data_IF_551672624408
#
_entry.id   IF_551672624408
#
_cell.length_a   1.000
_cell.length_b   1.000
_cell.length_c   1.000
_cell.angle_alpha   90.00
_cell.angle_beta   90.00
_cell.angle_gamma   90.00
#
_symmetry.space_group_name_H-M   'P 1'
#
loop_
_entity.id
_entity.type
_entity.pdbx_description
1 polymer ?
#
# COMPACT_ATOMS: atom_id res chain seq x y z
N UNK A 1 -8.05 -2.13 13.97
CA UNK A 1 -6.42 -2.14 14.01
C UNK A 1 -5.83 -3.59 13.98
N UNK A 2 -6.17 -4.46 15.09
CA UNK A 2 -6.09 -6.06 14.50
C UNK A 2 -6.45 -6.86 13.82
N UNK A 3 -7.68 -5.93 13.11
CA UNK A 3 -8.83 -6.47 11.82
C UNK A 3 -7.91 -6.59 10.67
N UNK A 4 -7.17 -5.61 10.36
CA UNK A 4 -6.67 -5.02 9.13
C UNK A 4 -5.00 -5.29 9.02
N UNK A 5 -4.23 -5.68 10.51
CA UNK A 5 -3.24 -6.52 10.74
C UNK A 5 -3.07 -8.03 10.34
N UNK A 6 -4.31 -8.92 11.01
CA UNK A 6 -4.81 -10.24 10.60
C UNK A 6 -4.95 -10.02 9.36
N UNK A 7 -5.87 -9.25 8.38
CA UNK A 7 -5.76 -9.57 7.15
C UNK A 7 -5.05 -9.26 6.19
N UNK A 8 -3.96 -8.91 6.72
CA UNK A 8 -2.93 -8.38 5.55
C UNK A 8 -1.73 -9.70 5.24
N UNK A 9 -1.52 -10.18 7.18
CA UNK A 9 -0.87 -11.23 7.20
C UNK A 9 -1.41 -12.20 6.77
N UNK A 10 -2.07 -12.61 6.82
CA UNK A 10 -3.02 -13.96 6.05
C UNK A 10 -2.99 -13.94 4.86
N UNK A 11 -3.72 -12.66 4.23
CA UNK A 11 -3.44 -12.34 2.96
C UNK A 11 -2.21 -12.60 2.21
N UNK A 12 -0.64 -12.46 2.70
CA UNK A 12 0.63 -12.55 2.61
C UNK A 12 1.03 -13.68 2.50
N UNK A 13 0.68 -14.39 3.45
CA UNK A 13 0.46 -16.52 3.24
C UNK A 13 -0.18 -16.95 2.25
N UNK A 14 -1.00 -16.26 1.56
CA UNK A 14 -1.79 -16.73 0.80
C UNK A 14 -2.74 -17.76 1.03
N UNK A 15 -3.29 -17.73 2.55
CA UNK A 15 -4.24 -18.73 2.77
C UNK A 15 -5.57 -18.13 3.05
N UNK A 16 -6.77 -18.77 2.72
CA UNK A 16 -7.83 -18.99 2.98
C UNK A 16 -8.41 -18.89 4.82
N UNK A 17 -9.47 -18.06 4.44
CA UNK A 17 -10.04 -17.84 6.04
C UNK A 17 -10.06 -19.43 7.01
N UNK A 18 -10.97 -20.05 5.77
CA UNK A 18 -10.90 -21.30 6.47
C UNK A 18 -9.22 -22.24 6.90
N UNK A 19 -8.53 -21.90 6.23
CA UNK A 19 -6.94 -22.33 6.20
C UNK A 19 -6.57 -21.86 7.39
N UNK A 20 -6.39 -20.42 7.59
CA UNK A 20 -5.98 -19.78 8.77
C UNK A 20 -6.62 -20.12 10.59
N UNK A 21 -8.51 -20.65 10.48
CA UNK A 21 -9.49 -21.06 10.91
C UNK A 21 -8.84 -22.57 11.42
N UNK A 22 -8.31 -23.43 10.69
CA UNK A 22 -7.45 -24.60 10.65
C UNK A 22 -6.70 -24.51 11.75
N UNK A 23 -6.01 -24.43 10.97
CA UNK A 23 -4.35 -23.98 11.85
C UNK A 23 -3.80 -23.24 13.23
N UNK A 24 -5.17 -22.57 13.05
CA UNK A 24 -4.95 -21.62 14.59
C UNK A 24 -6.48 -22.49 15.98
N UNK A 25 -6.65 -23.24 15.12
CA UNK A 25 -8.19 -23.84 15.77
C UNK A 25 -9.43 -23.07 16.57
N UNK A 26 -9.41 -22.68 15.28
CA UNK A 26 -10.67 -21.84 15.36
C UNK A 26 -11.91 -22.09 14.33
N UNK A 27 -13.16 -21.56 14.58
CA UNK A 27 -14.23 -21.54 13.58
C UNK A 27 -14.25 -20.20 12.19
N UNK A 28 -14.01 -20.59 11.03
CA UNK A 28 -14.03 -19.93 9.72
C UNK A 28 -14.50 -18.40 10.01
N UNK A 29 -15.95 -18.27 10.79
CA UNK A 29 -16.76 -17.69 11.15
C UNK A 29 -15.90 -16.82 11.99
N UNK A 30 -15.36 -17.32 12.97
CA UNK A 30 -14.60 -16.25 13.97
C UNK A 30 -13.46 -15.76 13.49
N UNK A 31 -12.51 -15.79 12.70
CA UNK A 31 -11.74 -15.05 12.11
C UNK A 31 -12.40 -14.23 10.94
N UNK A 32 -13.39 -14.60 10.22
CA UNK A 32 -14.59 -13.85 9.33
C UNK A 32 -14.77 -12.25 10.19
N UNK A 33 -15.70 -13.02 11.74
CA UNK A 33 -15.58 -11.69 12.28
C UNK A 33 -14.37 -10.60 12.97
N UNK A 34 -13.52 -11.39 12.65
CA UNK A 34 -12.17 -10.30 13.21
C UNK A 34 -11.39 -9.78 12.52
N UNK A 35 -11.93 -9.95 11.16
CA UNK A 35 -11.22 -9.41 10.08
C UNK A 35 -12.16 -8.28 9.71
N UNK A 36 -13.23 -8.25 10.21
CA UNK A 36 -14.35 -7.06 9.66
C UNK A 36 -14.73 -6.45 10.97
N UNK A 37 -13.44 -6.60 12.29
CA UNK A 37 -13.88 -5.38 13.21
C UNK A 37 -14.91 -5.95 14.23
N UNK A 38 -15.75 -7.05 13.58
CA UNK A 38 -17.57 -7.73 14.53
C UNK A 38 -17.05 -8.21 15.82
N UNK A 39 -16.01 -8.20 16.04
CA UNK A 39 -15.68 -8.49 17.59
C UNK A 39 -14.30 -8.97 17.53
N UNK A 40 -13.45 -8.68 19.03
CA UNK A 40 -12.60 -8.48 19.21
C UNK A 40 -11.76 -9.69 20.48
N UNK A 41 -10.99 -9.81 19.64
CA UNK A 41 -10.45 -11.38 20.20
C UNK A 41 -9.75 -10.74 21.20
N UNK A 42 -9.48 -12.05 22.34
CA UNK A 42 -9.01 -11.89 23.69
C UNK A 42 -7.18 -12.54 23.22
N UNK A 43 -6.18 -12.07 24.34
CA UNK A 43 -4.97 -12.00 24.00
C UNK A 43 -4.96 -13.69 23.74
N UNK A 44 -5.17 -14.57 24.56
CA UNK A 44 -4.95 -15.82 24.26
C UNK A 44 -5.15 -16.45 22.57
N UNK A 45 -6.53 -15.85 21.91
CA UNK A 45 -6.97 -16.54 20.50
C UNK A 45 -5.70 -15.33 19.38
N UNK A 46 -5.29 -14.48 19.89
CA UNK A 46 -4.50 -13.49 19.12
C UNK A 46 -3.17 -14.34 19.44
N UNK A 47 -2.59 -15.11 20.25
CA UNK A 47 -1.55 -15.75 19.98
C UNK A 47 -1.46 -17.15 19.41
N UNK A 48 -2.75 -17.63 19.42
CA UNK A 48 -3.14 -18.80 18.40
C UNK A 48 -3.13 -18.52 16.77
N UNK A 49 -3.59 -17.34 16.76
CA UNK A 49 -3.52 -16.52 15.01
C UNK A 49 -2.27 -16.03 14.98
N UNK A 50 -1.03 -15.93 15.93
CA UNK A 50 -0.16 -15.17 15.78
C UNK A 50 1.61 -16.49 15.53
N UNK A 51 0.92 -17.61 16.28
CA UNK A 51 1.60 -18.51 16.04
C UNK A 51 0.88 -19.75 14.60
N UNK A 52 -0.10 -19.25 14.07
CA UNK A 52 -0.65 -20.28 13.08
C UNK A 52 0.13 -19.15 11.79
N UNK A 53 -0.05 -18.04 12.26
CA UNK A 53 0.75 -17.00 10.95
C UNK A 53 2.35 -16.94 10.84
N UNK A 54 2.90 -17.60 11.83
CA UNK A 54 4.44 -17.53 12.13
C UNK A 54 5.00 -16.14 12.71
N UNK A 55 4.26 -15.20 13.25
CA UNK A 55 4.48 -14.28 13.87
C UNK A 55 4.57 -13.29 14.95
N UNK A 56 4.58 -12.66 15.59
CA UNK A 56 4.82 -12.06 17.06
C UNK A 56 3.30 -11.56 16.97
N UNK A 57 3.23 -11.31 18.56
CA UNK A 57 1.69 -10.67 18.97
C UNK A 57 1.87 -9.03 18.99
N UNK A 58 3.36 -8.84 18.72
CA UNK A 58 3.15 -7.35 18.13
C UNK A 58 2.64 -6.73 16.78
N UNK A 59 3.51 -8.05 15.73
CA UNK A 59 3.19 -7.37 14.73
C UNK A 59 1.16 -7.04 14.43
N UNK A 60 0.19 -7.97 15.10
CA UNK A 60 -1.41 -7.40 15.17
C UNK A 60 -1.47 -6.36 15.98
N UNK A 61 -0.73 -6.25 16.98
CA UNK A 61 -1.03 -4.84 17.61
C UNK A 61 -0.83 -3.64 17.23
N UNK A 62 0.52 -3.37 16.50
CA UNK A 62 1.03 -2.49 15.77
C UNK A 62 -0.62 -1.94 15.27
N UNK A 63 -0.21 -0.28 15.80
CA UNK A 63 -1.03 0.51 15.71
C UNK A 63 -0.77 1.24 13.92
N UNK A 64 -1.39 1.36 13.15
CA UNK A 64 -1.11 2.04 12.08
C UNK A 64 -1.86 3.18 12.17
N UNK A 65 -1.42 4.65 11.40
CA UNK A 65 -1.94 5.65 12.05
C UNK A 65 -3.31 5.91 11.39
N UNK A 66 -4.55 6.67 11.88
CA UNK A 66 -5.25 6.53 11.58
C UNK A 66 -5.80 7.30 10.61
N UNK A 67 -4.81 9.03 11.27
CA UNK A 67 -4.78 10.20 9.90
C UNK A 67 -4.84 9.80 8.57
N UNK A 68 -3.87 8.62 8.02
CA UNK A 68 -3.64 8.35 6.99
C UNK A 68 -4.73 8.02 5.93
N UNK A 69 -5.22 8.76 5.25
CA UNK A 69 -6.30 9.13 3.78
C UNK A 69 -6.39 8.59 2.85
N UNK A 70 -5.87 6.65 2.75
CA UNK A 70 -5.76 6.52 1.46
C UNK A 70 -6.70 6.56 0.30
N UNK A 71 -6.33 6.79 -0.79
CA UNK A 71 -7.40 6.77 -1.78
C UNK A 71 -6.21 5.80 -3.06
N UNK A 72 -6.37 4.40 -2.77
CA UNK A 72 -6.20 4.02 -4.29
C UNK A 72 -6.80 3.98 -5.46
N UNK A 73 -5.77 4.37 -6.41
CA UNK A 73 -6.17 4.51 -7.97
C UNK A 73 -7.08 2.97 -8.48
N UNK A 74 -6.28 2.91 -9.60
CA UNK A 74 -6.52 1.94 -10.24
C UNK A 74 -5.33 1.23 -10.79
N UNK A 75 -5.38 0.18 -10.74
CA UNK A 75 -4.41 -1.45 -11.34
C UNK A 75 -4.34 -0.81 -12.78
N UNK A 76 -3.22 -1.39 -13.26
CA UNK A 76 -2.92 -0.90 -14.62
C UNK A 76 -4.05 -2.47 -15.35
N UNK A 77 -4.49 -1.85 -16.06
CA UNK A 77 -5.34 -2.59 -17.35
C UNK A 77 -5.05 -4.33 -17.64
N UNK A 78 -3.70 -4.28 -17.45
CA UNK A 78 -3.11 -5.50 -18.24
C UNK A 78 -2.52 -6.55 -16.34
N UNK A 79 -2.80 -6.06 -15.51
CA UNK A 79 -3.10 -6.62 -14.36
C UNK A 79 -4.35 -8.10 -14.63
N UNK A 80 -3.75 -9.10 -14.44
CA UNK A 80 -4.19 -10.27 -14.79
C UNK A 80 -4.69 -10.82 -12.69
N UNK A 81 -4.48 -9.73 -11.98
CA UNK A 81 -4.57 -9.74 -10.32
C UNK A 81 -6.13 -10.29 -9.91
N UNK A 82 -6.26 -11.58 -9.37
CA UNK A 82 -7.53 -11.51 -8.55
C UNK A 82 -8.04 -10.46 -7.81
N UNK A 83 -8.94 -11.00 -7.22
CA UNK A 83 -9.48 -9.65 -6.24
C UNK A 83 -8.88 -9.70 -5.05
N UNK A 84 -8.11 -10.77 -4.58
CA UNK A 84 -7.66 -11.41 -3.45
C UNK A 84 -5.81 -10.54 -3.37
N UNK A 85 -5.70 -10.81 -4.81
CA UNK A 85 -4.28 -10.45 -4.96
C UNK A 85 -4.35 -8.60 -5.03
N UNK A 86 -5.11 -7.87 -5.37
CA UNK A 86 -5.79 -6.73 -5.79
C UNK A 86 -5.78 -6.08 -4.32
N UNK A 87 -6.31 -6.87 -2.71
CA UNK A 87 -6.49 -6.43 -1.76
C UNK A 87 -5.53 -6.59 -1.11
N UNK A 88 -4.36 -7.58 -1.44
CA UNK A 88 -3.08 -7.55 -0.76
C UNK A 88 -1.80 -6.86 -1.01
N UNK A 89 -2.42 -6.50 -2.22
CA UNK A 89 -1.59 -5.65 -3.01
C UNK A 89 -1.51 -4.15 -1.77
N UNK A 90 -3.23 -3.82 -1.74
CA UNK A 90 -3.91 -2.58 -1.30
C UNK A 90 -3.27 -2.46 0.33
N UNK A 91 -3.32 -3.48 1.08
CA UNK A 91 -3.34 -3.89 2.20
C UNK A 91 -1.83 -3.76 2.55
N UNK A 92 -1.04 -4.38 1.84
CA UNK A 92 0.35 -3.74 1.60
C UNK A 92 1.53 -2.46 1.25
N UNK A 93 0.73 -1.54 0.88
CA UNK A 93 0.89 -0.54 0.63
C UNK A 93 0.71 0.38 1.78
N UNK A 94 -0.71 0.21 2.33
CA UNK A 94 -1.33 0.85 3.46
C UNK A 94 -0.03 0.55 5.08
N UNK A 95 -0.03 -0.52 4.53
CA UNK A 95 1.46 -1.12 6.02
C UNK A 95 2.06 -0.53 5.56
N UNK A 96 3.13 -0.29 4.56
CA UNK A 96 4.53 0.33 3.97
C UNK A 96 4.37 1.39 4.76
N UNK A 97 3.21 2.49 4.04
CA UNK A 97 3.05 3.56 3.94
C UNK A 97 2.79 4.23 5.62
N UNK A 98 2.49 3.35 6.55
CA UNK A 98 1.67 3.51 7.78
C UNK A 98 3.30 3.66 8.55
N UNK A 99 4.41 2.96 8.42
CA UNK A 99 5.47 2.45 8.88
C UNK A 99 6.66 3.62 8.26
N UNK A 100 6.22 4.21 6.96
CA UNK A 100 6.93 5.31 6.61
C UNK A 100 6.59 6.32 6.82
N UNK A 101 5.18 6.38 7.26
CA UNK A 101 4.78 7.84 7.74
C UNK A 101 5.03 7.98 9.13
N UNK A 102 5.07 6.75 10.30
CA UNK A 102 5.77 6.80 11.78
C UNK A 102 7.37 7.61 11.98
N UNK A 103 8.24 6.89 10.76
CA UNK A 103 9.41 7.20 10.85
C UNK A 103 9.10 8.68 10.28
N UNK A 104 8.58 9.27 9.55
CA UNK A 104 8.96 10.54 8.60
C UNK A 104 8.69 11.56 10.37
N UNK A 105 6.94 10.69 10.89
CA UNK A 105 6.97 11.73 11.93
C UNK A 105 8.01 12.06 13.23
N UNK A 106 8.46 10.62 13.65
CA UNK A 106 9.63 10.61 14.54
C UNK A 106 11.07 11.92 14.08
N UNK A 107 10.96 12.35 12.85
CA UNK A 107 11.91 12.75 12.30
C UNK A 107 12.08 14.22 12.10
N UNK A 108 10.41 14.24 12.76
CA UNK A 108 10.24 15.94 12.47
C UNK A 108 9.12 16.40 11.67
N UNK A 109 8.12 15.78 11.13
CA UNK A 109 7.32 15.69 9.73
C UNK A 109 7.73 16.37 8.88
N UNK A 110 8.46 17.54 8.72
CA UNK A 110 9.05 18.41 7.41
C UNK A 110 9.92 17.52 6.53
N UNK A 111 10.29 16.15 6.52
CA UNK A 111 11.84 16.06 6.10
C UNK A 111 11.21 15.49 3.99
N UNK A 112 10.22 15.49 4.32
CA UNK A 112 9.66 15.10 2.53
C UNK A 112 9.60 16.23 1.73
N UNK A 113 9.87 16.40 0.60
CA UNK A 113 9.81 17.43 -0.24
C UNK A 113 8.07 17.53 -0.77
N UNK A 114 7.92 18.91 -0.80
CA UNK A 114 6.37 19.26 -1.08
C UNK A 114 5.74 18.50 -2.16
N UNK A 115 4.96 18.65 -2.08
CA UNK A 115 3.41 17.55 -2.86
C UNK A 115 3.95 18.46 -3.90
N UNK A 116 3.66 17.83 -4.50
CA UNK A 116 3.72 18.09 -6.30
C UNK A 116 2.34 18.58 -6.83
N UNK A 117 2.08 19.84 -7.07
CA UNK A 117 1.07 20.48 -7.97
C UNK A 117 1.09 19.83 -9.70
N UNK A 118 0.21 18.42 -9.76
CA UNK A 118 0.43 17.52 -10.62
C UNK A 118 -0.97 18.34 -11.87
N UNK A 119 -0.68 18.56 -13.01
CA UNK A 119 -1.53 19.20 -13.63
C UNK A 119 -2.01 17.71 -14.65
N UNK A 120 -3.28 17.95 -14.85
CA UNK A 120 -4.28 16.84 -15.66
C UNK A 120 -3.93 16.73 -17.22
N UNK A 121 -4.03 15.28 -17.09
CA UNK A 121 -3.45 14.92 -18.55
C UNK A 121 -4.41 15.77 -19.49
N UNK A 122 -4.12 16.34 -20.45
CA UNK A 122 -5.12 17.00 -21.72
C UNK A 122 -5.67 16.19 -23.01
N UNK A 123 -6.24 15.75 -22.56
CA UNK A 123 -6.90 14.32 -24.11
C UNK A 123 -7.19 15.28 -25.53
N UNK A 124 -7.00 16.53 -25.62
CA UNK A 124 -7.05 17.45 -26.59
C UNK A 124 -5.18 17.13 -27.50
N UNK A 125 -4.08 17.05 -26.64
CA UNK A 125 -3.04 16.82 -26.75
C UNK A 125 -2.50 15.37 -27.00
N UNK A 126 -1.16 15.45 -28.01
CA UNK A 126 -0.48 13.90 -28.46
C UNK A 126 -0.21 13.96 -27.03
N UNK A 127 0.10 11.97 -26.49
CA UNK A 127 0.94 11.79 -25.80
C UNK A 127 2.60 12.51 -25.59
N UNK A 128 3.46 12.84 -26.95
CA UNK A 128 4.40 13.49 -26.72
C UNK A 128 4.15 14.64 -26.17
N UNK A 129 3.08 15.74 -26.38
CA UNK A 129 2.74 17.15 -25.71
C UNK A 129 2.46 17.02 -24.53
N UNK A 130 1.64 15.87 -24.44
CA UNK A 130 1.60 15.31 -22.62
C UNK A 130 2.61 15.40 -21.81
N UNK A 131 3.82 14.59 -22.63
CA UNK A 131 4.51 14.17 -21.93
C UNK A 131 6.10 15.30 -21.30
N UNK A 132 6.32 16.00 -22.42
CA UNK A 132 6.59 17.29 -22.80
C UNK A 132 6.11 17.73 -21.59
N UNK A 133 5.00 18.63 -21.45
CA UNK A 133 4.39 19.54 -20.17
C UNK A 133 4.55 18.53 -19.13
N UNK A 134 4.42 16.94 -18.66
CA UNK A 134 4.93 16.64 -17.39
C UNK A 134 5.81 16.63 -16.82
N UNK A 135 6.90 16.78 -18.32
CA UNK A 135 8.44 16.90 -18.39
C UNK A 135 8.91 18.86 -17.39
N UNK A 136 8.49 19.83 -18.36
CA UNK A 136 8.22 20.86 -17.43
C UNK A 136 8.06 21.41 -15.94
N UNK A 137 6.08 20.48 -15.60
CA UNK A 137 6.40 20.33 -14.54
C UNK A 137 7.04 20.27 -13.46
N UNK A 138 7.17 18.53 -13.89
CA UNK A 138 8.65 18.13 -12.63
C UNK A 138 10.26 19.22 -13.24
N UNK A 139 9.99 20.08 -13.73
CA UNK A 139 11.37 20.97 -13.84
C UNK A 139 12.54 20.10 -14.67
N UNK A 140 12.16 19.21 -15.60
CA UNK A 140 13.03 18.22 -16.41
C UNK A 140 13.50 18.67 -17.48
N UNK A 141 14.78 18.51 -18.07
CA UNK A 141 15.20 19.02 -19.51
C UNK A 141 14.00 18.09 -20.33
N UNK A 142 13.94 19.06 -21.55
CA UNK A 142 12.71 18.75 -22.40
C UNK A 142 12.77 17.65 -23.14
N UNK A 143 14.46 17.18 -23.66
CA UNK A 143 15.07 16.12 -24.41
C UNK A 143 15.78 15.09 -23.55
N UNK A 144 16.12 14.13 -23.72
CA UNK A 144 17.34 13.30 -22.73
C UNK A 144 16.41 12.39 -22.17
N UNK A 145 17.55 11.54 -21.44
CA UNK A 145 17.23 10.11 -20.51
C UNK A 145 16.49 11.23 -19.11
N UNK A 146 16.02 10.51 -18.32
CA UNK A 146 15.43 10.85 -17.18
C UNK A 146 16.55 9.89 -16.22
N UNK A 147 17.27 9.62 -16.39
CA UNK A 147 18.09 8.80 -15.14
C UNK A 147 17.46 7.88 -14.47
N UNK A 148 18.11 7.73 -13.02
CA UNK A 148 16.89 7.17 -11.70
C UNK A 148 15.28 7.87 -11.84
N UNK A 149 14.69 7.30 -12.38
CA UNK A 149 13.17 7.53 -12.28
C UNK A 149 12.64 7.69 -11.06
N UNK A 150 13.10 6.65 -10.38
CA UNK A 150 12.28 6.54 -8.64
C UNK A 150 13.06 7.86 -8.01
N UNK A 151 14.20 7.76 -8.10
CA UNK A 151 14.61 8.86 -7.05
C UNK A 151 14.47 10.43 -7.30
N UNK A 152 13.85 10.24 -8.58
CA UNK A 152 13.60 11.57 -9.58
C UNK A 152 11.90 11.66 -8.76
N UNK A 153 11.29 11.15 -8.67
CA UNK A 153 9.87 10.68 -8.31
C UNK A 153 9.76 11.19 -7.24
N UNK A 154 10.54 10.39 -6.22
CA UNK A 154 10.79 10.76 -4.51
C UNK A 154 11.09 12.17 -4.76
N UNK A 155 12.09 12.47 -4.92
CA UNK A 155 12.89 14.14 -5.01
C UNK A 155 11.48 14.55 -5.44
N UNK A 156 10.50 14.51 -5.75
CA UNK A 156 9.60 15.41 -6.55
C UNK A 156 8.46 15.31 -6.08
N UNK A 157 8.37 14.48 -4.46
CA UNK A 157 7.50 14.46 -3.47
C UNK A 157 6.47 13.55 -3.99
N UNK A 158 6.93 12.66 -5.24
CA UNK A 158 5.61 11.49 -4.94
C UNK A 158 6.41 10.18 -4.58
N UNK A 159 5.54 9.75 -3.99
CA UNK A 159 5.97 8.52 -2.77
C UNK A 159 6.13 7.23 -3.92
N UNK A 160 7.33 6.61 -3.39
CA UNK A 160 7.48 5.55 -4.53
C UNK A 160 7.67 3.85 -3.92
N UNK A 161 6.62 2.75 -4.09
CA UNK A 161 7.08 1.71 -3.28
C UNK A 161 6.89 0.95 -3.85
N UNK A 162 8.24 0.13 -3.69
CA UNK A 162 8.41 -1.40 -4.98
C UNK A 162 7.79 -2.65 -4.27
N UNK A 163 7.05 -3.20 -4.67
CA UNK A 163 6.02 -4.61 -4.89
C UNK A 163 6.79 -5.59 -4.60
N UNK A 164 7.26 -6.27 -3.91
CA UNK A 164 8.33 -7.78 -4.50
C UNK A 164 6.76 -8.40 -4.20
N UNK A 165 6.24 -9.00 -5.43
CA UNK A 165 5.33 -9.41 -4.95
C UNK A 165 5.02 -10.46 -6.46
N UNK A 166 4.02 -10.66 -6.73
CA UNK A 166 3.23 -11.45 -8.12
C UNK A 166 3.94 -10.99 -9.71
N UNK A 167 4.34 -11.89 -10.28
CA UNK A 167 4.65 -11.23 -11.38
C UNK A 167 3.88 -11.00 -12.97
N UNK A 168 2.23 -11.01 -12.25
CA UNK A 168 0.96 -10.25 -12.80
C UNK A 168 0.87 -9.05 -12.26
N UNK A 169 1.89 -8.51 -11.34
CA UNK A 169 1.32 -6.95 -10.89
C UNK A 169 2.09 -5.78 -12.14
N UNK A 170 1.79 -4.81 -12.04
CA UNK A 170 2.00 -4.40 -13.03
C UNK A 170 2.30 -2.81 -12.43
N UNK A 171 1.53 -2.33 -11.72
CA UNK A 171 1.40 -0.85 -10.98
C UNK A 171 0.01 -0.49 -10.61
N UNK A 172 0.00 -0.28 -9.28
CA UNK A 172 -0.97 1.20 -8.84
C UNK A 172 -0.75 1.90 -8.27
N UNK A 173 -1.58 3.24 -8.47
CA UNK A 173 -1.34 4.47 -8.45
C UNK A 173 -2.21 4.89 -7.26
N UNK A 174 -2.25 6.30 -6.63
CA UNK A 174 -2.99 6.66 -5.53
C UNK A 174 -2.59 7.41 -4.76
N UNK A 175 -3.21 8.26 -3.56
CA UNK A 175 -2.90 9.02 -3.03
C UNK A 175 -2.88 8.89 -1.06
N UNK A 176 -2.26 9.71 -0.32
CA UNK A 176 -2.32 9.40 0.68
C UNK A 176 -2.25 11.09 1.31
N UNK A 177 -3.18 10.90 1.90
CA UNK A 177 -3.40 13.11 2.62
C UNK A 177 -3.50 13.75 1.19
N UNK A 178 -3.78 13.33 0.23
CA UNK A 178 -3.58 14.06 -1.15
C UNK A 178 -1.71 14.20 -1.81
N UNK A 179 -1.18 13.45 -1.03
CA UNK A 179 0.16 13.49 -1.47
C UNK A 179 0.05 11.74 -2.58
N UNK A 180 0.69 12.08 -3.71
CA UNK A 180 0.44 10.97 -5.34
C UNK A 180 1.68 9.98 -4.27
N UNK A 181 1.16 8.68 -4.91
CA UNK A 181 1.98 7.76 -4.49
C UNK A 181 2.14 6.82 -6.09
N UNK A 182 2.88 5.49 -6.25
CA UNK A 182 3.01 4.97 -7.32
C UNK A 182 3.51 3.80 -6.41
N UNK A 183 3.22 2.68 -6.91
CA UNK A 183 3.40 0.90 -6.47
C UNK A 183 3.97 0.22 -8.03
N UNK A 184 5.32 -0.37 -7.61
CA UNK A 184 5.93 -0.81 -8.82
C UNK A 184 6.19 -1.98 -8.50
#
# INVERSE_FOLDING_TARGET
MFSKNLRYYRLREGISKKELAHRAGLSPQAISNYENDKRRPEIAIIRKIAQALNRSIADFLYERDQSLLFQHGSFRRNSFLTKAQQDLVCEAVEEYFSRFFSIVEVLGGEVLPPTPVCHTLEFSLSDEENARHLRQCLRLSEEGPVGNLIQLLENKGILVYLHDGDRQFSCLDGTINGRPYVVL
#
